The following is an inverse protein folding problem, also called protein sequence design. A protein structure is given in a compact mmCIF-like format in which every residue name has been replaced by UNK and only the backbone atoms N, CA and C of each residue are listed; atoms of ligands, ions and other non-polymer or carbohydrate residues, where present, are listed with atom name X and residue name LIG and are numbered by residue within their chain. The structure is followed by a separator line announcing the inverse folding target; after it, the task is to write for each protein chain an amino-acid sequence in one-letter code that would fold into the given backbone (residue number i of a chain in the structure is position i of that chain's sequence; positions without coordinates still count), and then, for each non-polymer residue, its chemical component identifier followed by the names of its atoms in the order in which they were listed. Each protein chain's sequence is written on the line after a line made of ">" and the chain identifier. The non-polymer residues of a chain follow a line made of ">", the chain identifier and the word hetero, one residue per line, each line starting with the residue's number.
data_IF_957099166541
#
_entry.id   IF_957099166541
#
_cell.length_a   1.000
_cell.length_b   1.000
_cell.length_c   1.000
_cell.angle_alpha   90.00
_cell.angle_beta   90.00
_cell.angle_gamma   90.00
#
_symmetry.space_group_name_H-M   'P 1'
#
loop_
_entity.id
_entity.type
_entity.pdbx_description
1 polymer ?
#
# COMPACT_ATOMS: atom_id res chain seq x y z
N UNK A 1 8.70 -12.35 22.89
CA UNK A 1 8.51 -12.52 21.11
C UNK A 1 7.97 -11.79 20.64
N UNK A 2 7.95 -10.69 19.90
CA UNK A 2 7.45 -9.75 19.32
C UNK A 2 7.04 -9.79 17.68
N UNK A 3 6.16 -11.18 17.83
CA UNK A 3 5.79 -11.61 16.56
C UNK A 3 4.64 -10.56 16.59
N UNK A 4 5.33 -9.45 15.37
CA UNK A 4 4.49 -8.29 14.70
C UNK A 4 3.98 -7.14 16.23
N UNK A 5 4.77 -6.02 15.92
CA UNK A 5 4.78 -4.94 16.13
C UNK A 5 5.15 -4.13 15.09
N UNK A 6 4.17 -3.69 14.36
CA UNK A 6 4.65 -3.07 13.06
C UNK A 6 4.30 -2.12 13.28
N UNK A 7 4.03 -1.33 14.49
CA UNK A 7 4.13 0.19 15.15
C UNK A 7 3.59 1.41 13.79
N UNK A 8 2.86 0.64 13.08
CA UNK A 8 2.17 1.66 12.40
C UNK A 8 0.90 2.59 12.93
N UNK A 9 1.18 3.76 12.36
CA UNK A 9 -0.11 4.48 12.73
C UNK A 9 -0.86 5.21 11.94
N UNK A 10 -2.15 5.68 11.79
CA UNK A 10 -2.94 6.50 11.23
C UNK A 10 -1.76 7.39 10.51
N UNK A 11 -1.99 7.56 9.12
CA UNK A 11 -1.02 8.26 8.39
C UNK A 11 0.01 7.69 8.02
N UNK A 12 0.49 6.81 8.28
CA UNK A 12 2.12 5.48 7.55
C UNK A 12 1.30 5.61 6.23
N UNK A 13 1.58 5.71 5.36
CA UNK A 13 1.78 5.20 3.41
C UNK A 13 2.76 4.30 2.82
N UNK A 14 2.55 3.62 1.99
CA UNK A 14 3.45 3.41 1.30
C UNK A 14 3.07 3.53 -0.44
N UNK A 15 3.51 3.42 -1.04
CA UNK A 15 3.17 3.67 -2.22
C UNK A 15 3.62 2.32 -3.50
N UNK A 16 2.76 1.82 -4.51
CA UNK A 16 2.88 1.06 -5.52
C UNK A 16 2.92 1.41 -6.83
N UNK A 17 3.65 1.30 -7.61
CA UNK A 17 3.65 1.49 -8.86
C UNK A 17 2.83 0.88 -9.65
N UNK A 18 2.75 0.84 -11.21
CA UNK A 18 2.02 -0.34 -11.90
C UNK A 18 2.93 -1.71 -12.39
N UNK A 19 4.04 -1.48 -12.02
CA UNK A 19 4.73 -2.93 -12.10
C UNK A 19 4.66 -3.85 -10.47
N UNK A 20 3.63 -3.00 -9.71
CA UNK A 20 3.80 -3.97 -8.29
C UNK A 20 4.96 -3.47 -7.70
N UNK A 21 5.51 -2.58 -7.46
CA UNK A 21 7.11 -2.36 -6.98
C UNK A 21 6.70 -0.95 -6.03
N UNK A 22 7.05 -1.43 -4.75
CA UNK A 22 7.17 -0.51 -3.40
C UNK A 22 8.13 0.25 -3.98
N UNK A 23 7.68 2.00 -4.13
CA UNK A 23 8.04 2.65 -4.91
C UNK A 23 8.25 3.99 -3.51
N UNK A 24 7.70 3.74 -2.78
CA UNK A 24 7.92 4.65 -1.25
C UNK A 24 7.61 4.21 0.02
N UNK A 25 7.90 3.96 0.91
CA UNK A 25 8.01 3.22 2.29
C UNK A 25 8.62 3.56 3.41
N UNK A 26 8.29 4.27 4.61
CA UNK A 26 9.05 4.35 6.02
C UNK A 26 9.93 3.43 6.11
N UNK A 27 10.50 3.32 6.66
CA UNK A 27 11.85 2.76 7.28
C UNK A 27 11.35 1.43 7.99
N UNK A 28 11.17 0.55 7.78
CA UNK A 28 10.71 -0.68 9.23
C UNK A 28 9.11 -1.09 8.71
N UNK A 29 8.90 -0.46 7.79
CA UNK A 29 7.05 -0.61 7.04
C UNK A 29 7.14 -2.21 6.88
N UNK A 30 5.65 -2.43 7.81
CA UNK A 30 5.36 -3.73 8.28
C UNK A 30 5.08 -4.82 6.81
N UNK A 31 5.79 -5.48 6.84
CA UNK A 31 6.22 -6.64 5.16
C UNK A 31 4.53 -7.44 5.20
N UNK A 32 3.73 -7.71 5.93
CA UNK A 32 2.93 -8.07 5.82
C UNK A 32 1.59 -7.27 5.06
N UNK A 33 2.03 -6.05 5.81
CA UNK A 33 1.00 -5.30 5.36
C UNK A 33 0.92 -4.89 3.90
N UNK A 34 1.97 -4.85 3.58
CA UNK A 34 2.81 -4.77 1.84
C UNK A 34 1.84 -5.94 1.51
N UNK A 35 2.34 -7.16 1.47
CA UNK A 35 2.38 -8.24 1.20
C UNK A 35 0.25 -8.48 0.70
N UNK A 36 -0.05 -8.09 1.89
CA UNK A 36 -1.82 -8.05 1.59
C UNK A 36 -2.62 -7.43 0.75
N UNK A 37 -2.01 -5.99 0.81
CA UNK A 37 -2.61 -5.11 -0.79
C UNK A 37 -1.90 -5.17 -2.25
N UNK A 38 -0.44 -5.44 -2.39
CA UNK A 38 0.07 -5.79 -3.87
C UNK A 38 -0.41 -7.01 -4.77
N UNK A 39 -1.10 -7.98 -4.03
CA UNK A 39 -2.06 -9.13 -5.22
C UNK A 39 -2.94 -8.16 -5.42
N UNK A 40 -3.95 -7.30 -4.60
CA UNK A 40 -5.40 -6.29 -5.10
C UNK A 40 -5.15 -5.33 -5.71
N UNK A 41 -3.49 -4.67 -6.22
CA UNK A 41 -3.33 -3.42 -6.71
C UNK A 41 -2.81 -4.11 -8.47
N UNK A 42 -1.94 -5.15 -8.66
CA UNK A 42 -0.92 -5.49 -9.29
C UNK A 42 -2.12 -6.15 -11.12
N UNK A 43 -1.75 -4.72 -11.59
CA UNK A 43 -2.42 -4.98 -12.78
C UNK A 43 -3.83 -4.77 -12.79
N UNK A 44 -4.42 -3.39 -11.94
CA UNK A 44 -5.25 -2.89 -11.45
C UNK A 44 -4.73 -0.97 -11.93
N UNK A 45 -3.85 -0.76 -11.78
CA UNK A 45 -2.94 0.20 -11.75
C UNK A 45 -2.47 0.55 -13.25
N UNK A 46 -2.90 1.72 -14.14
CA UNK A 46 -2.50 2.26 -15.34
C UNK A 46 -3.90 2.22 -16.32
N UNK A 47 -4.56 1.11 -16.13
CA UNK A 47 -6.04 1.14 -16.87
C UNK A 47 -6.83 2.48 -15.99
N UNK A 48 -7.42 2.95 -16.74
CA UNK A 48 -8.20 4.26 -16.61
C UNK A 48 -9.13 3.41 -16.79
N UNK A 49 -10.09 3.74 -15.33
CA UNK A 49 -11.25 3.33 -14.38
C UNK A 49 -11.42 2.21 -14.01
N UNK A 50 -10.34 1.92 -13.04
CA UNK A 50 -10.71 0.78 -12.29
C UNK A 50 -11.77 1.05 -11.03
N UNK A 51 -13.44 1.07 -11.41
CA UNK A 51 -14.36 1.26 -10.14
C UNK A 51 -13.92 0.63 -8.69
N UNK A 52 -13.30 -0.60 -8.78
CA UNK A 52 -13.09 -1.22 -7.59
C UNK A 52 -12.05 -0.19 -6.63
N UNK A 53 -11.00 0.23 -7.05
CA UNK A 53 -10.11 1.36 -6.74
C UNK A 53 -10.56 2.79 -6.50
N UNK A 54 -11.65 3.08 -7.71
CA UNK A 54 -12.19 4.15 -7.20
C UNK A 54 -12.97 4.66 -5.84
N UNK A 55 -13.71 3.45 -5.51
CA UNK A 55 -14.28 3.26 -4.59
C UNK A 55 -13.65 3.78 -3.31
N UNK A 56 -12.01 3.60 -3.27
CA UNK A 56 -11.27 3.27 -1.61
C UNK A 56 -11.34 2.51 -0.93
N UNK A 57 -10.66 1.29 -1.36
CA UNK A 57 -11.24 0.18 -0.81
C UNK A 57 -10.54 0.36 0.35
N UNK A 58 -10.77 -0.35 1.74
CA UNK A 58 -9.96 -0.95 2.82
C UNK A 58 -9.79 -2.66 2.98
N UNK A 59 -8.12 -2.63 3.12
CA UNK A 59 -7.32 -3.88 3.17
C UNK A 59 -7.29 -4.15 4.58
N UNK A 60 -7.66 -5.45 5.54
CA UNK A 60 -7.08 -5.76 6.17
C UNK A 60 -5.53 -6.05 6.29
N UNK A 61 -4.51 -5.74 7.07
CA UNK A 61 -3.46 -6.89 7.53
C UNK A 61 -4.20 -7.96 8.16
N UNK A 62 -3.12 -9.18 7.39
CA UNK A 62 -3.89 -10.77 8.39
C UNK A 62 -3.55 -10.92 9.86
N UNK A 63 -2.55 -9.28 10.45
CA UNK A 63 -2.09 -9.71 11.59
C UNK A 63 -3.12 -9.29 12.57
N UNK A 64 -3.59 -10.28 13.42
CA UNK A 64 -4.87 -9.79 14.44
C UNK A 64 -4.17 -8.55 15.62
N UNK A 65 -3.20 -8.63 15.99
CA UNK A 65 -3.39 -7.63 17.37
C UNK A 65 -2.76 -6.02 16.62
N UNK A 66 -2.16 -6.63 15.58
CA UNK A 66 -2.46 -5.01 14.65
C UNK A 66 -3.77 -4.34 14.24
N UNK A 67 -4.99 -4.79 13.95
CA UNK A 67 -5.95 -5.00 13.66
C UNK A 67 -6.24 -3.63 12.49
N UNK A 68 -4.85 -4.01 11.83
CA UNK A 68 -4.44 -2.27 10.63
C UNK A 68 -5.36 -3.14 9.68
N UNK A 69 -6.19 -1.81 9.19
CA UNK A 69 -7.09 -1.48 8.27
C UNK A 69 -6.13 -0.47 7.52
N UNK A 70 -6.19 -0.45 5.34
CA UNK A 70 -5.42 0.29 5.26
C UNK A 70 -6.25 0.71 4.28
N UNK A 71 -6.15 2.19 3.18
CA UNK A 71 -7.46 2.72 2.37
C UNK A 71 -6.47 2.44 1.37
N UNK A 72 -6.97 2.50 0.16
CA UNK A 72 -6.31 2.23 -1.17
C UNK A 72 -6.88 3.43 -2.11
N UNK A 73 -5.99 4.43 -2.30
CA UNK A 73 -6.20 5.75 -3.21
C UNK A 73 -5.00 5.72 -4.68
N UNK A 74 -5.89 6.22 -5.48
CA UNK A 74 -4.76 6.40 -6.36
C UNK A 74 -3.75 7.91 -6.20
N UNK A 75 -2.69 7.82 -6.37
CA UNK A 75 -1.85 8.78 -6.39
C UNK A 75 -1.10 9.53 -7.44
N UNK A 76 -1.69 10.95 -7.56
CA UNK A 76 -0.69 11.16 -9.04
C UNK A 76 0.64 11.34 -8.74
N UNK A 77 1.14 11.05 -9.28
CA UNK A 77 2.76 11.37 -9.47
C UNK A 77 3.37 12.05 -10.35
N UNK A 78 4.47 13.16 -10.39
CA UNK A 78 4.22 14.17 -11.37
C UNK A 78 5.50 13.47 -12.09
N UNK A 79 5.15 13.66 -13.19
CA UNK A 79 6.29 12.94 -14.49
C UNK A 79 7.99 13.07 -14.17
N UNK A 80 8.12 14.09 -13.42
CA UNK A 80 9.29 14.04 -13.40
C UNK A 80 9.94 13.84 -11.80
N UNK A 81 9.23 12.41 -10.80
CA UNK A 81 9.42 12.21 -9.45
C UNK A 81 10.44 11.04 -9.76
N UNK A 82 11.42 10.86 -9.45
CA UNK A 82 12.76 10.03 -9.95
C UNK A 82 11.78 8.86 -8.71
N UNK A 83 11.47 7.38 -9.37
CA UNK A 83 11.12 6.29 -8.68
C UNK A 83 12.01 5.48 -6.92
N UNK A 84 13.28 6.64 -6.79
CA UNK A 84 14.39 5.72 -6.23
C UNK A 84 14.87 6.82 -5.05
N UNK A 85 13.71 8.14 -4.86
CA UNK A 85 14.07 8.81 -3.96
C UNK A 85 13.70 9.25 -2.72
#
# INVERSE_FOLDING_TARGET
>A
MNYSACGLEVGDSFEIDEDGLVVRAPEGFCYFAIASVLPLVSGRIGGGGDAWLDQRPLVACPDPPEALHMRLERVERPANANPHE
#
